data_IF_937467463452
#
_entry.id   IF_937467463452
#
_cell.length_a   1.000
_cell.length_b   1.000
_cell.length_c   1.000
_cell.angle_alpha   90.00
_cell.angle_beta   90.00
_cell.angle_gamma   90.00
#
_symmetry.space_group_name_H-M   'P 1'
#
loop_
_entity.id
_entity.type
_entity.pdbx_description
1 polymer ?
#
# COMPACT_ATOMS: atom_id res chain seq x y z
N UNK A 1 -46.01 -25.90 34.44
CA UNK A 1 -47.21 -25.91 33.66
C UNK A 1 -47.11 -24.75 32.40
N UNK A 2 -47.04 -24.88 31.72
CA UNK A 2 -47.11 -25.95 30.02
C UNK A 2 -46.21 -25.49 29.11
N UNK A 3 -45.42 -26.44 28.38
CA UNK A 3 -45.23 -27.24 27.70
C UNK A 3 -45.01 -26.48 26.55
N UNK A 4 -43.71 -27.47 25.78
CA UNK A 4 -43.45 -27.22 24.38
C UNK A 4 -44.24 -28.64 23.64
N UNK A 5 -43.89 -28.98 22.29
CA UNK A 5 -43.18 -28.27 20.83
C UNK A 5 -44.30 -28.83 19.70
N UNK A 6 -44.49 -28.77 18.61
CA UNK A 6 -44.07 -29.56 17.76
C UNK A 6 -43.69 -28.69 16.28
N UNK A 7 -42.67 -29.06 15.96
CA UNK A 7 -42.34 -30.56 14.46
C UNK A 7 -43.15 -30.13 13.60
N UNK A 8 -41.96 -30.45 12.86
CA UNK A 8 -41.95 -30.66 11.89
C UNK A 8 -42.26 -30.26 10.43
N UNK A 9 -41.86 -29.83 8.96
CA UNK A 9 -40.82 -30.98 8.46
C UNK A 9 -40.54 -30.38 6.70
N UNK A 10 -39.40 -30.73 6.62
CA UNK A 10 -39.36 -30.43 5.15
C UNK A 10 -40.20 -30.12 4.34
N UNK A 11 -40.14 -29.15 2.68
CA UNK A 11 -40.05 -29.62 2.01
C UNK A 11 -39.44 -28.66 0.86
N UNK A 12 -38.22 -29.42 0.11
CA UNK A 12 -37.80 -29.24 -1.38
C UNK A 12 -38.47 -28.95 -2.20
N UNK A 13 -38.72 -27.64 -2.86
CA UNK A 13 -39.06 -28.00 -4.34
C UNK A 13 -38.41 -26.75 -4.93
N UNK A 14 -37.49 -27.49 -5.65
CA UNK A 14 -37.20 -27.03 -7.04
C UNK A 14 -38.26 -26.56 -8.13
N UNK A 15 -37.97 -25.19 -8.81
CA UNK A 15 -39.15 -24.81 -9.61
C UNK A 15 -37.73 -24.64 -10.55
N UNK A 16 -37.48 -24.98 -11.82
CA UNK A 16 -36.92 -24.56 -12.73
C UNK A 16 -37.94 -23.62 -13.84
N UNK A 17 -37.51 -21.82 -13.64
CA UNK A 17 -38.94 -21.20 -14.54
C UNK A 17 -37.53 -20.87 -15.57
N UNK A 18 -38.00 -21.17 -16.96
CA UNK A 18 -37.39 -20.87 -18.55
C UNK A 18 -38.06 -19.36 -18.51
N UNK A 19 -37.37 -18.33 -18.97
CA UNK A 19 -38.33 -17.89 -20.31
C UNK A 19 -39.05 -16.51 -19.65
N UNK A 20 -37.81 -15.61 -20.04
CA UNK A 20 -38.76 -14.38 -20.88
C UNK A 20 -37.99 -12.87 -20.94
N UNK A 21 -37.13 -13.25 -21.48
CA UNK A 21 -36.43 -12.01 -22.46
C UNK A 21 -37.67 -10.67 -22.23
N UNK A 22 -36.63 -9.45 -21.44
CA UNK A 22 -37.81 -8.04 -21.80
C UNK A 22 -36.46 -7.08 -21.84
N UNK A 23 -36.72 -6.70 -22.97
CA UNK A 23 -35.91 -5.55 -23.70
C UNK A 23 -36.41 -4.44 -23.12
N UNK A 24 -35.35 -3.74 -21.83
CA UNK A 24 -35.94 -2.36 -21.44
C UNK A 24 -34.51 -1.51 -22.29
N UNK A 25 -34.55 -0.15 -23.02
CA UNK A 25 -34.35 0.52 -23.06
C UNK A 25 -34.51 1.48 -22.54
N UNK A 26 -33.63 2.61 -21.65
CA UNK A 26 -33.77 3.48 -21.01
C UNK A 26 -33.02 4.10 -19.55
N UNK A 27 -31.73 4.47 -19.86
CA UNK A 27 -31.05 5.73 -19.75
C UNK A 27 -30.13 5.39 -18.23
N UNK A 28 -29.16 5.30 -18.09
CA UNK A 28 -27.97 6.23 -17.61
C UNK A 28 -26.85 5.33 -17.02
N UNK A 29 -25.51 5.03 -17.81
CA UNK A 29 -24.40 4.41 -17.65
C UNK A 29 -23.73 5.21 -16.89
N UNK A 30 -23.32 4.62 -15.99
CA UNK A 30 -21.70 4.70 -15.14
C UNK A 30 -21.42 3.18 -14.60
N UNK A 31 -21.26 2.20 -15.05
CA UNK A 31 -20.79 1.35 -14.97
C UNK A 31 -19.51 1.52 -15.24
N UNK A 32 -18.62 1.90 -14.09
CA UNK A 32 -16.75 2.02 -14.36
C UNK A 32 -16.26 0.67 -15.04
N UNK A 33 -16.55 0.47 -16.05
CA UNK A 33 -15.70 -1.00 -17.06
C UNK A 33 -14.24 -0.52 -16.67
N UNK A 34 -13.36 -0.60 -15.89
CA UNK A 34 -12.22 -0.71 -15.82
C UNK A 34 -11.58 -1.57 -16.87
N UNK A 35 -11.71 -1.22 -17.95
CA UNK A 35 -10.98 -1.41 -19.28
C UNK A 35 -9.11 -1.28 -18.70
N UNK A 36 -8.93 -3.11 -18.47
CA UNK A 36 -7.96 -3.75 -18.58
C UNK A 36 -6.90 -3.06 -20.00
N UNK A 37 -6.40 -2.60 -19.91
CA UNK A 37 -5.27 -2.06 -21.45
C UNK A 37 -4.67 -3.05 -21.28
N UNK A 38 -5.04 -4.67 -22.02
CA UNK A 38 -4.43 -5.35 -22.36
C UNK A 38 -3.48 -4.65 -23.11
N UNK A 39 -1.68 -4.31 -22.43
CA UNK A 39 -1.16 -3.92 -23.47
C UNK A 39 -0.57 -5.45 -24.15
N UNK A 40 -0.50 -5.38 -25.50
CA UNK A 40 0.26 -6.54 -26.24
C UNK A 40 1.28 -6.00 -26.54
N UNK A 41 2.31 -6.54 -25.32
CA UNK A 41 3.86 -6.76 -25.45
C UNK A 41 4.63 -8.13 -24.77
N UNK A 42 5.35 -8.57 -25.50
CA UNK A 42 5.99 -9.76 -25.05
C UNK A 42 6.38 -9.65 -23.49
N UNK A 43 5.46 -11.03 -23.01
CA UNK A 43 5.43 -11.55 -21.73
C UNK A 43 7.01 -11.32 -20.50
N UNK A 44 7.96 -10.62 -21.20
CA UNK A 44 9.03 -10.46 -20.27
C UNK A 44 9.45 -9.50 -19.99
N UNK A 45 8.78 -7.95 -19.88
CA UNK A 45 8.97 -6.58 -19.48
C UNK A 45 8.27 -6.27 -19.18
N UNK A 46 7.55 -6.36 -17.81
CA UNK A 46 6.28 -5.59 -17.03
C UNK A 46 7.58 -4.88 -16.24
N UNK A 47 7.37 -3.55 -16.72
CA UNK A 47 7.75 -2.02 -15.92
C UNK A 47 6.92 -2.10 -15.13
N UNK A 48 7.35 -2.03 -13.85
CA UNK A 48 7.25 -2.17 -12.35
C UNK A 48 6.82 -0.23 -12.37
N UNK A 49 5.83 -0.02 -12.21
CA UNK A 49 4.80 1.46 -12.00
C UNK A 49 5.47 2.27 -10.32
N UNK A 50 5.24 3.60 -10.86
CA UNK A 50 5.31 4.10 -9.53
C UNK A 50 4.39 4.08 -8.46
N UNK A 51 3.21 3.64 -9.46
CA UNK A 51 2.30 3.45 -8.23
C UNK A 51 2.08 2.02 -7.86
N UNK A 52 2.71 0.81 -8.01
CA UNK A 52 2.47 -0.86 -8.01
C UNK A 52 3.57 -0.39 -6.55
N UNK A 53 4.75 0.86 -6.65
CA UNK A 53 5.47 0.66 -5.87
C UNK A 53 5.24 1.23 -4.56
N UNK A 54 4.21 2.81 -4.64
CA UNK A 54 3.29 3.45 -3.62
C UNK A 54 2.38 2.45 -2.81
N UNK A 55 1.89 2.16 -3.69
CA UNK A 55 0.86 0.55 -3.04
C UNK A 55 1.20 -0.31 -2.06
N UNK A 56 2.69 -0.39 -2.61
CA UNK A 56 3.66 -1.35 -1.79
C UNK A 56 4.12 -0.40 -0.39
N UNK A 57 4.56 0.44 -0.63
CA UNK A 57 4.69 1.05 0.66
C UNK A 57 3.73 1.42 1.43
N UNK A 58 3.03 1.60 0.98
CA UNK A 58 2.10 2.22 1.71
C UNK A 58 0.98 1.15 2.69
N UNK A 59 1.53 -0.40 2.44
CA UNK A 59 1.01 -1.00 2.68
C UNK A 59 2.28 -1.61 3.97
N UNK A 60 3.50 -1.86 3.55
CA UNK A 60 4.54 -2.01 4.74
C UNK A 60 4.77 -0.56 5.97
N UNK A 61 4.61 0.40 4.93
CA UNK A 61 4.54 2.01 5.51
C UNK A 61 3.66 1.88 7.38
N UNK A 62 2.41 1.43 6.61
CA UNK A 62 1.05 1.98 7.56
C UNK A 62 0.64 3.22 8.09
N UNK A 63 1.58 4.01 7.45
CA UNK A 63 1.16 5.04 7.95
C UNK A 63 1.28 6.34 7.13
N UNK A 64 0.96 7.69 7.62
CA UNK A 64 1.68 8.81 7.07
C UNK A 64 1.68 8.90 5.66
N UNK A 65 1.97 10.02 5.03
CA UNK A 65 1.76 10.87 3.81
C UNK A 65 3.13 10.10 3.05
N UNK A 66 2.95 9.41 1.30
CA UNK A 66 3.94 9.32 0.85
C UNK A 66 3.87 9.65 -0.49
N UNK A 67 4.96 10.76 -0.53
CA UNK A 67 4.97 11.43 -2.09
C UNK A 67 5.30 10.84 -3.17
N UNK A 68 4.43 10.55 -4.08
CA UNK A 68 5.14 10.46 -5.19
C UNK A 68 6.09 10.22 -5.96
N UNK A 69 6.68 11.69 -5.59
CA UNK A 69 8.26 11.78 -6.30
C UNK A 69 9.27 11.48 -5.28
N UNK A 70 9.14 11.12 -4.26
CA UNK A 70 10.03 9.90 -3.57
C UNK A 70 9.72 8.61 -4.06
N UNK A 71 8.49 8.16 -4.42
CA UNK A 71 8.49 7.19 -4.74
C UNK A 71 8.78 6.88 -6.04
N UNK A 72 9.00 7.47 -6.99
CA UNK A 72 10.21 7.65 -8.04
C UNK A 72 11.37 7.05 -8.18
N UNK A 73 11.67 7.92 -6.58
CA UNK A 73 13.38 8.05 -6.87
C UNK A 73 13.72 6.36 -6.03
N UNK A 74 12.98 6.17 -5.32
CA UNK A 74 12.85 4.93 -4.76
C UNK A 74 12.94 3.55 -5.65
N UNK A 75 12.07 3.72 -6.73
CA UNK A 75 11.81 3.22 -8.32
C UNK A 75 13.08 2.96 -8.67
N UNK A 76 13.45 4.27 -8.70
CA UNK A 76 14.84 4.53 -9.27
C UNK A 76 15.71 3.14 -8.16
N UNK A 77 16.36 3.71 -7.55
CA UNK A 77 16.82 3.18 -6.42
C UNK A 77 17.41 1.68 -6.65
N UNK A 78 15.78 0.88 -6.30
CA UNK A 78 15.30 -0.38 -6.47
C UNK A 78 15.79 -1.24 -7.53
N UNK A 79 15.59 -0.56 -9.12
CA UNK A 79 15.96 -1.01 -10.25
C UNK A 79 17.19 -0.79 -10.56
N UNK A 80 18.38 -0.41 -9.89
CA UNK A 80 19.74 -0.34 -10.04
C UNK A 80 20.34 -1.64 -9.35
N UNK A 81 20.09 -2.64 -8.42
CA UNK A 81 20.45 -3.67 -8.30
C UNK A 81 19.30 -4.60 -8.84
N UNK A 82 19.63 -5.59 -10.00
CA UNK A 82 18.85 -6.56 -10.07
C UNK A 82 18.60 -7.75 -9.35
N UNK A 83 19.09 -7.69 -8.06
CA UNK A 83 18.69 -8.58 -6.84
C UNK A 83 17.56 -7.65 -6.42
N UNK A 84 17.54 -6.50 -6.03
CA UNK A 84 16.56 -5.78 -5.27
C UNK A 84 15.27 -5.77 -6.09
N UNK A 85 15.46 -5.76 -7.31
CA UNK A 85 14.68 -5.51 -8.64
C UNK A 85 13.78 -6.99 -8.92
N UNK A 86 14.45 -8.17 -8.74
CA UNK A 86 14.20 -9.47 -8.73
C UNK A 86 13.01 -9.26 -7.38
N UNK A 87 13.39 -9.19 -6.24
CA UNK A 87 13.12 -9.20 -5.19
C UNK A 87 11.57 -8.35 -5.13
N UNK A 88 11.63 -6.57 -5.56
CA UNK A 88 10.50 -6.13 -5.86
C UNK A 88 9.43 -7.02 -6.54
N UNK A 89 9.92 -7.72 -8.05
CA UNK A 89 8.96 -8.26 -8.84
C UNK A 89 8.13 -9.27 -8.06
N UNK A 90 9.00 -10.30 -6.89
CA UNK A 90 8.02 -11.21 -6.14
C UNK A 90 7.07 -10.70 -5.23
N UNK A 91 7.38 -9.26 -4.95
CA UNK A 91 6.77 -8.74 -3.73
C UNK A 91 5.13 -8.24 -4.53
N UNK A 92 5.29 -7.79 -5.40
CA UNK A 92 4.31 -7.74 -6.36
C UNK A 92 3.81 -8.41 -7.46
N UNK A 93 3.76 -9.65 -6.75
CA UNK A 93 3.38 -11.17 -7.36
C UNK A 93 2.05 -10.71 -5.98
N UNK A 94 0.69 -10.84 -6.82
CA UNK A 94 -0.61 -11.39 -6.21
C UNK A 94 -0.95 -11.91 -4.39
N UNK A 95 0.01 -12.99 -5.06
CA UNK A 95 0.70 -14.40 -4.29
C UNK A 95 1.26 -13.86 -3.01
N UNK A 96 1.90 -13.40 -3.21
CA UNK A 96 2.99 -12.53 -2.21
C UNK A 96 2.19 -11.32 -1.10
N UNK A 97 1.16 -10.93 -1.52
CA UNK A 97 0.16 -10.23 -0.56
C UNK A 97 -0.19 -10.70 1.07
N UNK A 98 -0.26 -12.09 0.88
CA UNK A 98 -0.46 -12.76 2.07
C UNK A 98 0.35 -13.57 3.35
N UNK A 99 1.47 -14.00 2.74
CA UNK A 99 2.67 -14.12 3.00
C UNK A 99 3.15 -13.11 4.13
N UNK A 100 3.29 -13.85 5.21
CA UNK A 100 4.30 -12.63 6.36
C UNK A 100 5.34 -12.42 5.80
N UNK A 101 5.87 -11.26 6.12
CA UNK A 101 7.95 -11.12 6.09
C UNK A 101 8.17 -11.59 6.43
N UNK A 102 8.68 -12.56 7.57
CA UNK A 102 9.69 -13.47 7.88
C UNK A 102 9.63 -14.76 7.25
N UNK A 103 8.58 -15.11 6.26
CA UNK A 103 8.53 -16.65 5.72
C UNK A 103 8.78 -15.86 3.92
N UNK A 104 9.15 -14.41 3.94
CA UNK A 104 9.72 -13.91 2.26
C UNK A 104 11.05 -14.65 2.30
N UNK A 105 11.42 -14.82 0.74
CA UNK A 105 12.57 -14.71 0.28
C UNK A 105 13.60 -13.58 0.77
N UNK A 106 14.68 -14.27 1.30
CA UNK A 106 15.99 -13.30 1.63
C UNK A 106 15.78 -11.49 0.68
N UNK A 107 15.75 -11.88 -0.63
CA UNK A 107 16.00 -10.43 -1.09
C UNK A 107 14.42 -9.93 -1.56
N UNK A 108 13.42 -10.68 -1.39
CA UNK A 108 11.92 -9.57 -0.98
C UNK A 108 12.14 -9.39 0.28
N UNK A 109 12.21 -9.88 1.32
CA UNK A 109 12.65 -9.39 2.61
C UNK A 109 13.66 -8.00 2.63
N UNK A 110 15.00 -8.01 2.20
CA UNK A 110 15.76 -7.17 2.01
C UNK A 110 14.57 -5.51 0.91
N UNK A 111 14.20 -6.17 0.27
CA UNK A 111 13.59 -4.99 -0.59
C UNK A 111 12.41 -4.31 0.37
N UNK A 112 11.79 -5.55 1.60
CA UNK A 112 10.87 -4.56 2.72
C UNK A 112 11.83 -3.69 3.27
N UNK A 113 12.68 -4.02 4.10
CA UNK A 113 13.68 -3.76 4.67
C UNK A 113 14.11 -2.03 3.91
N UNK A 114 14.60 -2.21 2.69
CA UNK A 114 14.76 -1.03 1.97
C UNK A 114 13.43 -0.09 1.72
N UNK A 115 12.48 -0.92 2.03
CA UNK A 115 10.95 0.33 1.67
C UNK A 115 11.10 1.06 2.57
N UNK A 116 11.24 0.28 4.04
CA UNK A 116 11.16 1.02 5.41
C UNK A 116 11.99 2.05 5.74
N UNK A 117 13.08 1.58 5.46
CA UNK A 117 14.62 2.58 5.70
C UNK A 117 14.37 3.83 4.83
N UNK A 118 13.80 3.04 3.89
CA UNK A 118 13.70 5.06 2.81
C UNK A 118 12.43 5.68 3.40
N UNK A 119 11.87 5.16 3.74
CA UNK A 119 10.40 5.77 4.21
C UNK A 119 10.55 6.57 5.69
N UNK A 120 11.03 5.90 6.55
CA UNK A 120 11.48 6.21 8.04
C UNK A 120 12.74 6.93 8.52
N UNK A 121 13.53 6.93 7.48
CA UNK A 121 15.38 7.34 7.96
C UNK A 121 15.46 7.99 6.51
N UNK A 122 15.20 7.61 5.32
CA UNK A 122 15.82 8.49 4.12
C UNK A 122 16.94 7.54 3.78
N UNK A 123 17.10 6.57 4.19
CA UNK A 123 18.29 5.48 3.85
C UNK A 123 18.04 3.98 2.68
N UNK A 124 19.25 3.61 1.62
CA UNK A 124 19.22 2.31 1.29
C UNK A 124 20.60 2.38 1.66
N UNK A 125 20.96 1.12 1.95
CA UNK A 125 22.01 0.16 2.18
C UNK A 125 22.75 1.08 3.68
N UNK A 126 21.96 1.76 4.64
CA UNK A 126 22.39 2.72 5.40
C UNK A 126 23.16 3.35 5.25
N UNK A 127 23.12 3.86 4.08
CA UNK A 127 23.53 5.13 3.23
C UNK A 127 22.42 6.12 3.08
N UNK A 128 22.56 7.61 3.38
CA UNK A 128 21.70 8.55 3.08
C UNK A 128 21.48 8.58 1.44
N UNK A 129 20.14 8.37 0.83
CA UNK A 129 20.02 8.59 -0.55
C UNK A 129 19.97 10.40 -1.07
N UNK A 130 20.60 10.79 -2.05
CA UNK A 130 20.34 12.44 -2.58
C UNK A 130 18.89 12.99 -2.04
N UNK A 131 19.58 13.95 -1.89
CA UNK A 131 18.40 15.20 -1.57
C UNK A 131 18.13 14.91 -0.02
N UNK A 132 18.56 13.81 0.91
CA UNK A 132 17.63 13.51 2.01
C UNK A 132 17.32 14.82 2.86
N UNK A 133 18.22 15.45 2.97
CA UNK A 133 18.12 16.73 3.73
C UNK A 133 16.52 17.55 3.15
N UNK A 134 16.87 17.34 2.13
CA UNK A 134 15.20 18.27 1.51
C UNK A 134 13.77 17.52 1.90
N UNK A 135 13.93 16.69 1.86
CA UNK A 135 13.35 15.50 2.44
C UNK A 135 12.72 14.93 3.66
N UNK A 136 13.86 15.89 4.25
CA UNK A 136 13.73 15.00 5.70
C UNK A 136 12.41 15.16 6.74
N UNK A 137 11.69 16.29 6.38
CA UNK A 137 10.48 16.66 7.22
C UNK A 137 9.11 16.07 6.48
N UNK A 138 9.73 15.18 5.28
CA UNK A 138 8.55 14.45 4.49
C UNK A 138 8.41 13.08 5.09
N UNK A 139 9.86 12.31 5.35
CA UNK A 139 9.82 11.22 6.48
C UNK A 139 8.77 10.96 7.37
N UNK A 140 8.13 9.53 7.46
CA UNK A 140 6.91 9.18 7.98
C UNK A 140 7.48 9.07 9.94
N UNK A 141 8.60 9.10 10.31
CA UNK A 141 9.14 9.54 11.22
C UNK A 141 9.10 10.43 11.95
N UNK A 142 9.30 11.80 11.07
CA UNK A 142 8.95 13.48 11.73
C UNK A 142 7.39 13.52 11.24
N UNK A 143 6.61 12.78 10.32
CA UNK A 143 5.01 12.74 10.12
C UNK A 143 4.81 12.51 11.33
N UNK A 144 4.99 11.50 12.30
CA UNK A 144 4.74 10.68 13.92
C UNK A 144 4.84 11.99 14.40
N UNK A 145 5.38 13.00 14.64
CA UNK A 145 6.23 13.95 15.74
C UNK A 145 5.05 15.31 15.79
N UNK A 146 4.11 15.89 16.82
CA UNK A 146 2.64 16.46 16.62
C UNK A 146 4.40 18.08 16.72
N UNK A 147 5.05 18.21 15.93
CA UNK A 147 5.49 19.60 15.76
C UNK A 147 4.53 20.64 14.88
N UNK A 148 3.86 21.78 15.31
CA UNK A 148 3.38 22.18 14.25
C UNK A 148 4.14 23.07 13.69
N UNK A 149 5.77 23.36 13.48
CA UNK A 149 6.69 24.10 12.72
C UNK A 149 7.52 23.02 12.34
N UNK A 150 8.78 23.30 11.36
CA UNK A 150 10.07 22.52 11.73
C UNK A 150 10.64 23.04 12.57
N UNK A 151 11.17 22.43 13.75
CA UNK A 151 11.72 23.20 15.09
C UNK A 151 12.91 23.57 15.29
N UNK A 152 13.76 23.69 13.83
CA UNK A 152 15.15 23.72 13.57
C UNK A 152 15.13 25.49 12.96
N UNK A 153 13.47 25.78 12.40
CA UNK A 153 13.84 27.09 11.67
C UNK A 153 12.60 27.65 12.29
N UNK A 154 11.62 27.57 13.30
CA UNK A 154 10.65 28.40 13.46
C UNK A 154 10.61 28.45 15.27
N UNK A 155 11.03 27.30 16.00
CA UNK A 155 11.11 27.42 17.38
C UNK A 155 12.49 28.14 17.75
N UNK A 156 12.48 29.09 18.83
CA UNK A 156 13.48 29.64 19.60
C UNK A 156 13.85 28.80 20.30
N UNK A 157 15.37 29.10 20.46
CA UNK A 157 15.92 27.98 21.99
C UNK A 157 15.07 28.41 23.18
N UNK A 158 14.85 26.50 23.41
CA UNK A 158 13.90 26.02 24.72
C UNK A 158 12.69 25.52 24.38
N UNK A 159 11.66 25.43 22.91
CA UNK A 159 10.86 24.80 22.84
C UNK A 159 11.31 23.44 22.74
N UNK A 160 12.24 22.89 22.82
CA UNK A 160 12.53 21.44 23.12
C UNK A 160 12.66 20.82 24.63
N UNK A 161 12.71 21.71 25.51
CA UNK A 161 12.00 21.56 26.96
C UNK A 161 10.67 21.46 27.12
N UNK A 162 9.86 21.38 26.32
CA UNK A 162 8.55 20.87 26.55
C UNK A 162 8.15 19.60 25.84
N UNK A 163 7.63 18.60 27.01
CA UNK A 163 7.62 17.18 26.06
C UNK A 163 6.05 17.61 25.22
N UNK A 164 6.38 16.79 23.95
CA UNK A 164 5.70 16.61 22.56
C UNK A 164 4.03 16.14 23.43
N UNK A 165 3.06 16.69 23.29
CA UNK A 165 2.37 16.74 24.17
C UNK A 165 1.37 15.12 23.17
N UNK A 166 1.12 14.72 23.88
CA UNK A 166 0.24 13.08 23.06
C UNK A 166 -1.13 13.98 22.60
N UNK A 167 -1.33 14.57 21.61
CA UNK A 167 -2.53 15.50 20.38
C UNK A 167 -3.21 14.27 20.42
N UNK A 168 -4.17 13.21 21.07
CA UNK A 168 -5.38 12.26 21.00
C UNK A 168 -5.70 11.87 21.98
N UNK A 169 -7.25 13.22 21.92
CA UNK A 169 -8.43 12.96 21.63
C UNK A 169 -9.86 12.31 20.44
#
# INVERSE_FOLDING_TARGET
MNDQPARSAAMTRRQIVRGATVTIAGASTDTVTRRASAQSGTPNAQRISVDAVMALSARFVGGGTLDPVHGQHLLALLSEDPARLAGLRALLDPFAADIPVAQLPDGARQVVTDILTFWYLGLIDDRPVDNREARFFSLVSWQALPYPTIPTVCKGFGSWAEDPERTGA
#
